data_IF_751814680699
#
_entry.id   IF_751814680699
#
_cell.length_a   1.000
_cell.length_b   1.000
_cell.length_c   1.000
_cell.angle_alpha   90.00
_cell.angle_beta   90.00
_cell.angle_gamma   90.00
#
_symmetry.space_group_name_H-M   'P 1'
#
loop_
_entity.id
_entity.type
_entity.pdbx_description
1 polymer ?
#
# COMPACT_ATOMS: atom_id res chain seq x y z
N UNK A 1 28.39 19.37 50.59
CA UNK A 1 27.15 19.11 50.58
C UNK A 1 26.25 19.43 52.13
N UNK A 2 26.75 18.81 53.07
CA UNK A 2 26.10 18.08 54.55
C UNK A 2 25.53 19.60 55.15
N UNK A 3 26.99 20.72 55.15
CA UNK A 3 26.97 21.84 55.65
C UNK A 3 26.29 22.84 55.17
N UNK A 4 27.32 23.29 53.47
CA UNK A 4 26.48 24.24 52.54
C UNK A 4 26.51 24.10 51.49
N UNK A 5 25.48 23.80 50.81
CA UNK A 5 24.95 23.09 49.91
C UNK A 5 25.09 24.15 48.51
N UNK A 6 24.71 25.14 48.73
CA UNK A 6 24.05 26.40 47.69
C UNK A 6 25.90 26.62 47.05
N UNK A 7 26.76 27.06 48.21
CA UNK A 7 28.16 26.88 47.78
C UNK A 7 29.33 25.95 47.15
N UNK A 8 28.68 25.09 47.41
CA UNK A 8 29.48 23.38 46.98
C UNK A 8 29.06 23.67 45.69
N UNK A 9 27.58 23.76 45.15
CA UNK A 9 26.95 23.66 43.84
C UNK A 9 27.28 24.69 42.79
N UNK A 10 27.75 25.93 43.72
CA UNK A 10 28.25 26.93 42.31
C UNK A 10 29.25 27.06 41.96
N UNK A 11 30.26 26.43 43.13
CA UNK A 11 31.86 26.06 42.94
C UNK A 11 31.68 24.82 41.94
N UNK A 12 30.63 23.62 42.19
CA UNK A 12 30.81 22.63 40.72
C UNK A 12 30.37 22.68 39.69
N UNK A 13 29.47 23.97 39.16
CA UNK A 13 29.24 24.58 38.15
C UNK A 13 29.96 25.74 37.63
N UNK A 14 30.88 26.08 38.46
CA UNK A 14 31.75 26.72 37.88
C UNK A 14 33.36 25.90 37.50
N UNK A 15 32.92 24.50 38.20
CA UNK A 15 34.09 23.98 37.63
C UNK A 15 33.87 23.30 36.05
N UNK A 16 32.56 22.99 36.11
CA UNK A 16 32.10 23.00 34.75
C UNK A 16 32.23 21.20 34.33
N UNK A 17 33.19 21.08 32.96
CA UNK A 17 33.39 20.14 32.48
C UNK A 17 34.61 18.82 33.06
N UNK A 18 35.50 19.67 34.45
CA UNK A 18 36.23 18.74 35.11
C UNK A 18 36.01 17.87 35.99
N UNK A 19 34.49 17.96 36.06
CA UNK A 19 34.11 16.79 37.29
C UNK A 19 33.21 15.90 36.55
N UNK A 20 33.14 14.73 36.64
CA UNK A 20 32.83 13.59 35.49
C UNK A 20 31.42 13.00 36.83
N UNK A 21 30.27 13.70 36.34
CA UNK A 21 29.36 14.00 37.02
C UNK A 21 28.84 12.21 37.94
N UNK A 22 29.18 11.21 36.68
CA UNK A 22 28.87 9.80 37.05
C UNK A 22 29.35 9.06 38.09
N UNK A 23 30.56 9.99 38.60
CA UNK A 23 31.32 9.76 40.04
C UNK A 23 30.40 9.93 41.16
N UNK A 24 29.72 11.35 41.25
CA UNK A 24 28.89 12.28 42.08
C UNK A 24 27.71 11.31 42.17
N UNK A 25 26.99 10.60 41.54
CA UNK A 25 26.02 10.23 41.71
C UNK A 25 25.80 9.21 43.05
N UNK A 26 26.45 8.20 43.67
CA UNK A 26 26.27 7.42 44.70
C UNK A 26 25.99 8.47 45.33
N UNK A 27 26.98 9.33 45.76
CA UNK A 27 27.42 10.77 47.07
C UNK A 27 26.12 11.19 46.76
N UNK A 28 25.54 12.01 45.61
CA UNK A 28 24.25 12.38 45.72
C UNK A 28 23.05 11.45 45.91
N UNK A 29 22.56 10.67 45.73
CA UNK A 29 20.96 9.68 46.19
C UNK A 29 21.80 9.38 47.57
N UNK A 30 23.06 9.06 48.24
CA UNK A 30 22.73 8.90 49.57
C UNK A 30 22.75 10.23 50.35
N UNK A 31 23.02 11.27 49.83
CA UNK A 31 22.45 12.87 50.54
C UNK A 31 21.05 13.27 50.05
N UNK A 32 20.67 12.63 48.63
CA UNK A 32 19.64 13.35 48.44
C UNK A 32 18.16 12.49 49.42
N UNK A 33 18.59 11.27 49.55
CA UNK A 33 18.01 10.53 51.15
C UNK A 33 17.50 10.38 52.22
N UNK A 34 18.65 11.20 52.81
CA UNK A 34 19.03 11.57 54.28
C UNK A 34 19.32 13.05 54.32
N UNK A 35 19.00 13.67 53.49
CA UNK A 35 19.03 15.66 53.34
C UNK A 35 17.91 16.25 53.60
N UNK A 36 17.86 17.74 53.89
CA UNK A 36 16.24 18.53 53.98
C UNK A 36 16.53 18.86 52.32
N UNK A 37 15.04 19.30 52.53
CA UNK A 37 14.87 19.83 51.21
C UNK A 37 15.25 20.52 50.27
N UNK A 38 16.42 21.67 50.70
CA UNK A 38 17.30 22.83 50.27
C UNK A 38 18.37 21.87 49.70
N UNK A 39 19.08 20.47 49.98
CA UNK A 39 20.16 20.14 49.26
C UNK A 39 19.40 19.31 48.43
N UNK A 40 18.39 19.10 48.04
CA UNK A 40 17.62 18.55 46.81
C UNK A 40 17.32 19.37 45.74
N UNK A 41 16.84 20.34 46.33
CA UNK A 41 16.65 21.43 45.24
C UNK A 41 18.12 21.81 44.51
N UNK A 42 18.91 21.96 45.52
CA UNK A 42 20.72 22.21 44.94
C UNK A 42 20.98 21.13 43.90
N UNK A 43 20.48 20.35 44.50
CA UNK A 43 21.07 19.00 43.79
C UNK A 43 20.44 18.84 42.03
N UNK A 44 18.77 19.16 42.37
CA UNK A 44 18.43 19.26 41.22
C UNK A 44 18.86 20.54 40.48
N UNK A 45 19.78 21.40 40.99
CA UNK A 45 19.79 22.53 39.81
C UNK A 45 21.22 22.47 39.56
N UNK A 46 21.70 21.44 39.99
CA UNK A 46 23.07 20.77 39.33
C UNK A 46 23.20 19.99 38.14
N UNK A 47 21.70 18.95 38.94
CA UNK A 47 21.68 18.37 37.21
C UNK A 47 21.25 18.75 36.37
N UNK A 48 20.25 19.84 36.43
CA UNK A 48 19.71 20.94 35.52
C UNK A 48 20.91 21.64 34.59
N UNK A 49 21.88 21.52 35.22
CA UNK A 49 22.78 22.27 34.82
C UNK A 49 23.72 21.12 33.93
N UNK A 50 23.94 20.17 34.60
CA UNK A 50 24.37 18.41 33.71
C UNK A 50 23.83 18.30 32.49
N UNK A 51 22.36 18.64 32.37
CA UNK A 51 21.80 18.19 31.24
C UNK A 51 21.64 19.91 30.52
N UNK A 52 21.06 20.68 30.39
CA UNK A 52 20.80 21.50 30.15
C UNK A 52 22.23 22.36 29.61
N UNK A 53 22.97 21.89 30.05
CA UNK A 53 24.52 23.34 29.56
C UNK A 53 25.43 22.24 29.44
N UNK A 54 25.78 21.02 29.89
CA UNK A 54 26.87 20.14 29.70
C UNK A 54 26.41 19.06 28.35
N UNK A 55 24.73 19.35 28.13
CA UNK A 55 24.57 18.37 26.99
C UNK A 55 25.01 17.43 27.50
N UNK A 56 24.75 16.24 28.66
CA UNK A 56 25.49 15.21 29.10
C UNK A 56 24.61 13.74 28.50
N UNK A 57 25.19 13.04 27.41
CA UNK A 57 23.89 11.80 27.46
C UNK A 57 23.83 10.84 27.96
N UNK A 58 24.24 10.68 29.19
CA UNK A 58 24.26 9.96 30.19
C UNK A 58 23.22 9.63 31.08
N UNK A 59 22.46 8.35 30.48
CA UNK A 59 21.26 7.29 30.97
C UNK A 59 21.07 7.67 32.56
N UNK A 60 22.24 7.20 33.37
CA UNK A 60 22.37 7.59 35.11
C UNK A 60 22.21 8.61 35.38
N UNK A 61 22.35 10.03 34.53
CA UNK A 61 22.06 10.98 35.13
C UNK A 61 21.08 11.30 34.73
N UNK A 62 20.19 11.48 33.55
CA UNK A 62 18.68 11.63 33.40
C UNK A 62 17.83 10.52 33.96
N UNK A 63 18.16 9.54 34.18
CA UNK A 63 17.52 8.69 35.33
C UNK A 63 16.99 8.55 36.39
N UNK A 64 18.80 9.32 37.06
CA UNK A 64 18.76 10.14 38.54
C UNK A 64 17.96 11.49 38.81
N UNK A 65 17.85 12.32 37.96
CA UNK A 65 16.81 13.58 37.33
C UNK A 65 15.45 13.04 37.74
N UNK A 66 15.39 12.55 36.67
CA UNK A 66 14.20 11.69 36.59
C UNK A 66 13.29 11.49 37.90
N UNK A 67 14.09 10.56 39.09
CA UNK A 67 13.81 10.35 40.29
C UNK A 67 13.81 11.00 41.41
N UNK A 68 14.22 12.24 40.90
CA UNK A 68 14.10 13.61 41.92
C UNK A 68 13.05 14.37 41.29
N UNK A 69 12.81 14.52 39.95
CA UNK A 69 11.46 15.31 39.60
C UNK A 69 10.15 14.34 40.01
N UNK A 70 10.02 13.14 40.30
CA UNK A 70 8.75 12.45 40.52
C UNK A 70 8.44 12.59 41.72
N UNK A 71 9.91 12.55 43.00
CA UNK A 71 9.64 12.65 43.96
C UNK A 71 9.30 14.25 44.53
N UNK A 72 9.78 15.31 44.26
CA UNK A 72 9.73 16.86 44.43
C UNK A 72 9.40 18.03 43.54
N UNK A 73 9.07 17.38 42.57
CA UNK A 73 8.64 18.28 41.61
C UNK A 73 8.09 17.97 40.49
N UNK A 74 6.34 17.15 40.49
CA UNK A 74 6.06 16.77 39.56
C UNK A 74 5.16 17.73 38.07
N UNK A 75 5.25 19.13 38.35
CA UNK A 75 5.28 20.15 37.10
C UNK A 75 6.40 20.26 36.38
N UNK A 76 7.37 20.04 36.59
CA UNK A 76 8.99 19.82 36.19
C UNK A 76 9.08 18.59 35.33
N UNK A 77 8.42 17.49 36.25
CA UNK A 77 8.39 16.46 35.18
C UNK A 77 8.37 16.17 33.95
N UNK A 78 6.83 16.67 33.72
CA UNK A 78 5.83 16.63 32.72
C UNK A 78 6.41 17.21 31.51
N UNK A 79 6.87 18.74 32.08
CA UNK A 79 7.91 19.75 31.14
C UNK A 79 8.92 19.08 30.42
N UNK A 80 9.82 18.23 31.54
CA UNK A 80 10.80 17.73 31.19
C UNK A 80 10.58 16.18 30.15
N UNK A 81 9.24 15.94 30.21
CA UNK A 81 8.69 14.42 29.22
C UNK A 81 8.64 14.87 28.23
N UNK A 82 7.42 16.15 28.24
CA UNK A 82 7.41 16.83 26.85
C UNK A 82 8.56 17.31 26.01
N UNK A 83 10.02 18.45 26.80
CA UNK A 83 10.50 18.59 26.14
C UNK A 83 11.49 17.71 25.36
N UNK A 84 11.38 16.26 26.10
CA UNK A 84 12.70 15.12 25.49
C UNK A 84 11.48 14.18 24.18
N UNK A 85 9.87 14.72 24.14
CA UNK A 85 8.99 14.26 23.49
C UNK A 85 8.67 14.11 22.19
N UNK A 86 10.08 14.75 21.26
CA UNK A 86 9.76 15.08 19.88
C UNK A 86 10.42 13.45 18.81
N UNK A 87 11.56 13.10 19.88
CA UNK A 87 12.27 11.89 18.48
C UNK A 87 12.90 11.73 19.58
N UNK A 88 12.98 9.67 19.53
CA UNK A 88 13.67 9.08 20.43
C UNK A 88 15.14 9.03 20.76
N UNK A 89 15.73 9.46 19.80
CA UNK A 89 17.17 10.32 19.68
C UNK A 89 17.59 10.98 20.61
N UNK A 90 16.28 12.21 21.13
CA UNK A 90 17.28 12.83 22.16
C UNK A 90 16.14 12.36 24.13
N UNK A 91 16.16 11.30 23.65
CA UNK A 91 15.72 10.81 24.57
C UNK A 91 17.14 10.35 25.33
N UNK A 92 17.38 10.60 26.41
CA UNK A 92 18.52 9.68 26.89
C UNK A 92 18.20 9.40 28.09
N UNK A 93 17.24 9.21 28.58
CA UNK A 93 16.64 8.28 29.79
C UNK A 93 15.91 6.84 29.82
N UNK A 94 16.03 5.90 30.15
CA UNK A 94 14.95 4.71 30.41
C UNK A 94 13.83 4.79 30.74
N UNK A 95 12.95 5.18 29.77
CA UNK A 95 11.76 5.10 29.36
C UNK A 95 10.79 3.93 30.11
N UNK A 96 11.59 2.82 30.02
CA UNK A 96 10.95 1.39 31.44
C UNK A 96 10.93 2.13 33.06
N UNK A 97 12.33 1.88 33.00
CA UNK A 97 12.60 3.14 34.57
C UNK A 97 11.65 4.17 34.44
N UNK A 98 11.42 5.25 33.63
CA UNK A 98 9.97 6.30 33.82
C UNK A 98 9.04 6.31 34.09
N UNK A 99 8.98 4.89 33.19
CA UNK A 99 7.66 4.54 33.58
C UNK A 99 6.97 3.74 34.46
N UNK A 100 8.22 3.10 35.44
CA UNK A 100 7.81 2.28 36.52
C UNK A 100 7.43 3.40 37.98
N UNK A 101 8.68 4.68 37.63
CA UNK A 101 8.50 5.59 38.64
C UNK A 101 7.27 6.43 38.80
N UNK A 102 6.66 6.90 37.21
CA UNK A 102 5.44 7.48 37.21
C UNK A 102 4.40 6.30 37.50
N UNK A 103 4.35 5.40 37.47
CA UNK A 103 3.17 4.77 38.00
C UNK A 103 3.23 4.29 39.56
N UNK A 104 4.24 4.42 40.02
CA UNK A 104 4.28 4.35 41.17
C UNK A 104 4.02 5.88 42.43
N UNK A 105 4.25 6.82 41.72
CA UNK A 105 3.55 8.22 42.26
C UNK A 105 2.33 8.54 41.73
N UNK A 106 1.72 7.60 40.86
CA UNK A 106 0.41 7.64 40.83
C UNK A 106 0.11 8.92 39.71
N UNK A 107 1.54 9.45 38.67
CA UNK A 107 1.36 10.50 37.84
C UNK A 107 0.72 9.79 36.01
N UNK A 108 -0.50 9.64 36.16
CA UNK A 108 -0.89 8.88 35.17
C UNK A 108 -0.83 9.80 33.93
N UNK A 109 -0.83 11.04 33.91
CA UNK A 109 -0.96 12.08 32.41
C UNK A 109 0.96 11.83 31.83
N UNK A 110 1.71 12.00 32.86
CA UNK A 110 3.09 11.21 32.70
C UNK A 110 3.41 9.92 32.69
N UNK A 111 2.36 9.05 32.36
CA UNK A 111 2.73 7.92 32.19
C UNK A 111 2.31 8.01 30.51
N UNK A 112 0.84 8.53 30.29
CA UNK A 112 0.66 8.41 29.30
C UNK A 112 1.37 9.07 27.99
N UNK A 113 2.10 10.03 28.21
CA UNK A 113 3.21 10.71 27.37
C UNK A 113 4.41 9.74 27.69
N UNK A 114 5.04 8.70 28.19
CA UNK A 114 5.55 7.77 28.02
C UNK A 114 5.50 6.84 26.94
N UNK A 115 4.10 6.07 27.65
CA UNK A 115 3.59 5.36 26.62
C UNK A 115 3.48 5.41 25.26
N UNK A 116 2.76 6.88 24.40
CA UNK A 116 2.95 7.60 23.51
C UNK A 116 4.83 7.57 23.04
N UNK A 117 5.18 8.01 23.59
CA UNK A 117 6.73 8.22 22.99
C UNK A 117 7.43 6.57 22.96
N UNK A 118 7.01 6.13 23.58
CA UNK A 118 7.40 4.23 23.62
C UNK A 118 6.21 3.45 22.12
N UNK A 119 5.57 4.39 22.02
CA UNK A 119 4.77 4.06 20.29
C UNK A 119 3.65 2.77 20.78
N UNK A 120 3.38 2.82 22.15
CA UNK A 120 2.51 1.86 22.69
C UNK A 120 1.08 2.30 22.91
N UNK A 121 0.15 3.04 22.17
CA UNK A 121 -0.79 3.79 21.91
C UNK A 121 -2.13 3.00 22.55
N UNK A 122 -2.42 1.56 22.72
CA UNK A 122 -3.32 1.03 23.16
C UNK A 122 -2.98 1.05 24.72
N UNK A 123 -2.06 1.44 25.46
CA UNK A 123 -2.08 1.60 26.85
C UNK A 123 -1.73 2.85 27.34
N UNK A 124 -1.53 3.59 26.34
CA UNK A 124 -1.54 4.95 26.59
C UNK A 124 -3.29 5.39 26.40
N UNK A 125 -3.94 4.72 25.77
CA UNK A 125 -5.35 5.47 25.79
C UNK A 125 -6.16 4.46 26.78
N UNK A 126 -5.57 3.72 26.93
CA UNK A 126 -6.32 2.44 28.25
C UNK A 126 -5.84 3.27 29.68
N UNK A 127 -4.94 4.49 29.86
CA UNK A 127 -4.95 5.51 31.23
C UNK A 127 -4.82 6.46 30.71
N UNK A 128 -5.44 7.37 29.31
CA UNK A 128 -5.69 8.65 29.26
C UNK A 128 -7.33 8.66 29.47
N UNK A 129 -7.66 7.01 29.24
CA UNK A 129 -9.37 7.71 29.49
C UNK A 129 -9.68 7.53 31.02
N UNK A 130 -8.75 6.76 32.13
CA UNK A 130 -9.20 7.33 33.40
C UNK A 130 -8.71 8.80 33.84
N UNK A 131 -7.59 9.88 32.79
CA UNK A 131 -7.59 10.96 33.16
C UNK A 131 -8.78 11.90 32.59
N UNK A 132 -8.97 12.20 31.43
CA UNK A 132 -9.54 12.61 30.50
C UNK A 132 -9.47 11.77 28.87
N UNK A 133 -11.06 12.09 28.69
CA UNK A 133 -11.71 11.41 27.54
C UNK A 133 -10.82 11.93 26.14
N UNK A 134 -10.95 13.88 26.03
CA UNK A 134 -10.37 14.31 25.42
C UNK A 134 -9.05 14.17 25.24
N UNK A 135 -8.17 13.71 26.16
CA UNK A 135 -6.81 13.19 26.52
C UNK A 135 -6.80 12.37 25.50
N UNK A 136 -7.46 11.06 25.67
CA UNK A 136 -7.44 10.12 24.85
C UNK A 136 -7.91 9.90 23.25
N UNK A 137 -8.91 11.13 22.80
CA UNK A 137 -8.89 11.23 21.54
C UNK A 137 -7.78 11.80 20.94
N UNK A 138 -7.14 12.39 21.50
CA UNK A 138 -5.63 13.15 21.13
C UNK A 138 -4.24 12.05 20.54
N UNK A 139 -4.77 11.26 21.96
CA UNK A 139 -3.93 9.64 21.74
C UNK A 139 -4.04 8.66 20.34
N UNK A 140 -5.15 8.70 20.27
CA UNK A 140 -5.63 7.81 19.57
C UNK A 140 -5.47 8.49 17.62
N UNK A 141 -5.36 9.60 17.37
CA UNK A 141 -5.09 10.52 16.51
C UNK A 141 -3.93 10.32 15.61
N UNK A 142 -2.31 10.42 17.31
CA UNK A 142 -1.48 10.44 16.34
C UNK A 142 -0.80 9.26 15.23
N UNK A 143 -1.34 7.24 15.62
CA UNK A 143 -1.00 6.68 14.74
C UNK A 143 -1.89 7.08 13.75
N UNK A 144 -0.47 7.84 12.29
CA UNK A 144 -1.29 8.21 10.92
C UNK A 144 -1.02 7.17 10.24
N UNK A 145 -0.07 6.26 10.25
CA UNK A 145 0.26 5.14 9.13
C UNK A 145 -0.61 3.76 9.43
N UNK A 146 -1.09 3.62 10.64
CA UNK A 146 -2.00 2.44 11.12
C UNK A 146 -3.59 3.06 11.36
N UNK A 147 -4.43 2.86 10.33
CA UNK A 147 -5.63 3.35 10.07
C UNK A 147 -6.74 2.18 11.32
N UNK A 148 -6.21 0.96 10.98
CA UNK A 148 -6.75 -0.40 11.33
C UNK A 148 -6.41 -0.06 13.41
N UNK A 149 -5.18 0.35 13.28
CA UNK A 149 -4.56 0.62 14.93
C UNK A 149 -5.82 1.69 15.51
N UNK A 150 -5.84 2.80 14.63
CA UNK A 150 -6.87 4.41 15.06
C UNK A 150 -7.87 4.12 15.27
N UNK A 151 -8.70 3.03 14.42
CA UNK A 151 -10.15 2.01 14.24
C UNK A 151 -9.96 1.43 15.12
N UNK A 152 -9.20 0.72 16.22
CA UNK A 152 -9.28 0.02 17.04
C UNK A 152 -9.60 0.94 18.64
N UNK A 153 -8.18 1.90 18.39
CA UNK A 153 -7.86 2.55 19.95
C UNK A 153 -9.76 3.76 19.97
N UNK A 154 -10.25 4.23 18.67
CA UNK A 154 -11.12 4.95 18.92
C UNK A 154 -12.12 3.75 19.30
N UNK A 155 -12.31 2.80 18.93
CA UNK A 155 -13.45 1.66 19.19
C UNK A 155 -13.32 1.72 20.62
N UNK A 156 -12.10 1.50 21.85
CA UNK A 156 -11.97 1.58 22.62
C UNK A 156 -12.16 2.68 23.72
N UNK A 157 -12.18 3.97 23.06
CA UNK A 157 -12.42 5.00 23.86
C UNK A 157 -14.27 4.95 23.65
N UNK A 158 -14.94 4.55 22.31
CA UNK A 158 -16.33 4.67 22.47
C UNK A 158 -16.97 3.86 23.33
N UNK A 159 -16.33 2.18 23.26
CA UNK A 159 -16.61 1.29 24.28
C UNK A 159 -16.42 2.06 26.11
N UNK A 160 -15.84 2.92 26.15
CA UNK A 160 -15.35 3.28 27.49
C UNK A 160 -16.12 4.33 27.88
N UNK A 161 -16.52 5.05 26.73
CA UNK A 161 -17.43 6.44 26.99
C UNK A 161 -19.14 6.02 27.03
N UNK A 162 -19.22 4.84 26.62
CA UNK A 162 -20.87 4.31 26.52
C UNK A 162 -20.92 3.46 27.68
N UNK A 163 -19.84 2.66 27.96
CA UNK A 163 -20.00 1.90 29.39
C UNK A 163 -20.17 2.65 30.56
N UNK A 164 -19.06 3.58 30.82
CA UNK A 164 -19.02 4.41 31.90
C UNK A 164 -19.49 5.21 32.57
N UNK A 165 -19.25 6.50 31.54
CA UNK A 165 -19.91 7.88 31.00
C UNK A 165 -21.44 7.56 30.92
N UNK A 166 -22.33 6.32 30.00
CA UNK A 166 -23.76 6.43 29.40
C UNK A 166 -23.82 7.33 29.25
N UNK A 167 -22.95 8.64 28.18
CA UNK A 167 -23.29 9.99 27.78
C UNK A 167 -23.39 9.28 25.84
N UNK A 168 -24.81 9.26 25.60
CA UNK A 168 -24.61 9.25 24.40
C UNK A 168 -24.44 10.21 23.33
N UNK A 169 -24.89 11.54 23.97
CA UNK A 169 -24.12 12.53 23.22
C UNK A 169 -22.71 12.48 22.77
N UNK A 170 -21.80 12.53 23.87
CA UNK A 170 -20.30 12.15 23.94
C UNK A 170 -20.12 11.33 23.13
N UNK A 171 -20.53 9.93 22.85
CA UNK A 171 -20.51 9.02 21.96
C UNK A 171 -20.63 9.33 20.79
N UNK A 172 -21.69 10.14 19.95
CA UNK A 172 -21.65 10.78 19.07
C UNK A 172 -20.89 11.84 18.52
N UNK A 173 -20.55 12.73 19.90
CA UNK A 173 -19.80 13.48 19.28
C UNK A 173 -17.91 12.96 18.93
N UNK A 174 -18.06 12.04 19.69
CA UNK A 174 -16.79 10.56 19.29
C UNK A 174 -16.76 10.23 17.83
N UNK A 175 -17.84 10.03 17.23
CA UNK A 175 -18.24 9.53 16.02
C UNK A 175 -17.81 10.31 14.69
N UNK A 176 -17.90 11.77 15.18
CA UNK A 176 -18.43 12.64 14.35
C UNK A 176 -16.96 12.81 14.35
N UNK A 177 -16.17 12.86 15.36
CA UNK A 177 -14.78 13.17 15.44
C UNK A 177 -13.88 11.95 14.47
N UNK A 178 -14.42 10.95 14.54
CA UNK A 178 -13.58 9.91 13.68
C UNK A 178 -14.63 9.26 12.35
N UNK A 179 -13.78 9.50 11.05
CA UNK A 179 -14.30 8.82 10.29
C UNK A 179 -14.52 7.63 9.71
N UNK A 180 -13.50 6.95 10.36
CA UNK A 180 -13.38 5.67 10.16
C UNK A 180 -14.15 4.98 11.01
N UNK A 181 -15.08 5.50 11.95
CA UNK A 181 -15.73 4.47 12.95
C UNK A 181 -17.29 4.87 12.37
N UNK A 182 -18.20 3.17 12.38
CA UNK A 182 -19.43 4.18 11.95
C UNK A 182 -20.42 3.53 12.61
N UNK A 183 -21.93 3.91 12.89
CA UNK A 183 -22.55 3.67 14.07
C UNK A 183 -22.77 2.47 14.21
N UNK A 184 -22.53 1.57 13.14
CA UNK A 184 -22.81 -0.34 12.85
C UNK A 184 -21.98 -0.62 14.16
N UNK A 185 -20.84 -0.16 14.38
CA UNK A 185 -19.30 -0.93 15.27
C UNK A 185 -19.91 -0.39 16.88
N UNK A 186 -20.79 0.58 17.01
CA UNK A 186 -20.95 0.99 18.60
C UNK A 186 -22.21 0.78 18.84
N UNK A 187 -22.81 0.56 17.86
CA UNK A 187 -25.10 0.01 18.21
C UNK A 187 -24.46 -1.49 19.02
N UNK A 188 -23.31 -2.63 19.24
CA UNK A 188 -23.87 -3.49 19.69
C UNK A 188 -23.24 -3.62 21.41
N UNK A 189 -22.85 -2.34 21.89
CA UNK A 189 -22.33 -1.78 23.13
C UNK A 189 -23.54 -1.17 23.89
N UNK A 190 -24.11 -0.77 23.08
CA UNK A 190 -25.40 0.13 23.96
C UNK A 190 -26.39 -0.51 24.86
N UNK A 191 -26.87 0.09 25.70
CA UNK A 191 -27.54 -1.11 26.66
C UNK A 191 -29.32 -0.90 26.28
N UNK A 192 -29.91 -2.28 25.79
CA UNK A 192 -31.39 -1.98 25.56
C UNK A 192 -32.35 -1.15 26.19
N UNK A 193 -32.01 -0.34 26.58
CA UNK A 193 -33.02 1.10 27.12
C UNK A 193 -32.82 2.12 26.58
N UNK A 194 -31.64 2.24 25.79
CA UNK A 194 -31.40 3.79 25.21
C UNK A 194 -32.27 4.02 24.27
N UNK A 195 -33.10 5.58 23.99
CA UNK A 195 -33.84 5.84 23.47
C UNK A 195 -33.29 6.00 22.11
N UNK A 196 -33.90 5.01 21.27
CA UNK A 196 -33.15 5.23 19.40
C UNK A 196 -33.58 6.87 19.04
N UNK A 197 -34.64 7.41 19.71
CA UNK A 197 -34.27 8.95 19.41
C UNK A 197 -33.00 9.85 18.65
N UNK A 198 -31.92 9.43 19.71
CA UNK A 198 -30.51 10.23 19.96
C UNK A 198 -29.65 9.58 19.12
N UNK A 199 -30.55 8.62 18.04
CA UNK A 199 -29.31 7.96 16.77
C UNK A 199 -30.28 8.25 15.55
N UNK A 200 -31.55 8.76 15.51
CA UNK A 200 -32.26 8.55 14.70
C UNK A 200 -31.32 9.64 13.50
N UNK A 201 -31.33 10.60 13.75
CA UNK A 201 -30.24 11.66 12.38
C UNK A 201 -29.09 10.93 11.89
N UNK A 202 -28.48 10.00 13.13
CA UNK A 202 -27.11 9.61 12.91
C UNK A 202 -27.06 8.57 11.72
N UNK A 203 -28.46 7.67 12.07
CA UNK A 203 -28.62 6.37 11.45
C UNK A 203 -29.06 6.89 9.80
N UNK A 204 -30.38 7.83 9.87
CA UNK A 204 -30.39 8.07 8.44
C UNK A 204 -29.60 9.08 7.81
N UNK A 205 -28.80 9.48 8.37
CA UNK A 205 -27.41 10.13 7.18
C UNK A 205 -26.63 8.91 7.18
N UNK A 206 -26.30 7.65 7.77
CA UNK A 206 -25.26 7.11 7.10
C UNK A 206 -26.25 5.96 6.12
N UNK A 207 -28.01 5.97 6.38
CA UNK A 207 -28.63 5.37 5.38
C UNK A 207 -28.39 6.06 4.14
N UNK A 208 -28.63 7.31 4.10
CA UNK A 208 -28.81 8.31 2.70
C UNK A 208 -27.35 7.89 2.01
N UNK A 209 -26.37 7.86 3.15
CA UNK A 209 -24.98 7.76 2.14
C UNK A 209 -24.47 6.77 1.60
N UNK A 210 -25.15 5.28 2.44
CA UNK A 210 -25.10 4.11 1.45
C UNK A 210 -25.95 3.84 0.62
N UNK A 211 -26.96 5.15 0.42
CA UNK A 211 -27.93 5.09 -0.59
C UNK A 211 -27.61 5.66 -2.06
N UNK A 212 -26.65 6.97 -1.82
CA UNK A 212 -26.30 7.38 -2.79
C UNK A 212 -24.70 6.62 -3.54
N UNK A 213 -24.12 6.08 -2.51
CA UNK A 213 -22.92 5.30 -2.66
C UNK A 213 -22.98 4.19 -3.53
N UNK A 214 -24.51 3.34 -3.01
CA UNK A 214 -25.18 2.59 -3.91
C UNK A 214 -25.51 2.70 -5.38
N UNK A 215 -26.18 4.02 -5.37
CA UNK A 215 -26.98 4.61 -6.33
C UNK A 215 -25.42 5.11 -7.98
N UNK A 216 -24.33 5.61 -6.97
CA UNK A 216 -23.32 5.93 -8.08
C UNK A 216 -22.58 4.20 -8.57
N UNK A 217 -22.45 3.92 -8.00
CA UNK A 217 -21.91 2.05 -8.23
C UNK A 217 -22.88 1.80 -9.44
N UNK A 218 -24.68 1.20 -8.79
CA UNK A 218 -25.43 1.49 -10.31
C UNK A 218 -24.85 2.40 -11.00
N UNK A 219 -24.77 3.51 -11.41
CA UNK A 219 -24.68 4.52 -12.62
C UNK A 219 -23.01 4.56 -12.91
N UNK A 220 -22.41 4.08 -12.52
CA UNK A 220 -21.11 3.41 -13.18
C UNK A 220 -21.00 2.01 -13.62
N UNK A 221 -22.22 1.34 -13.09
CA UNK A 221 -22.39 0.01 -13.82
C UNK A 221 -22.92 -0.27 -15.30
N UNK A 222 -23.42 1.04 -14.99
CA UNK A 222 -25.01 1.31 -16.39
C UNK A 222 -23.61 1.69 -17.53
N UNK A 223 -22.98 2.77 -16.82
CA UNK A 223 -21.70 3.70 -18.43
C UNK A 223 -21.10 2.59 -18.77
N UNK A 224 -20.27 1.71 -17.80
CA UNK A 224 -19.56 0.26 -17.99
C UNK A 224 -20.39 -0.32 -19.09
N UNK A 225 -21.55 -1.14 -18.98
CA UNK A 225 -22.48 -1.42 -19.66
C UNK A 225 -22.77 -1.30 -20.99
N UNK A 226 -23.09 -0.21 -20.88
CA UNK A 226 -23.81 1.23 -22.19
C UNK A 226 -22.34 0.78 -23.16
N UNK A 227 -21.12 1.25 -22.43
CA UNK A 227 -19.94 1.50 -23.14
C UNK A 227 -19.37 0.73 -23.96
N UNK A 228 -19.31 -0.97 -23.32
CA UNK A 228 -19.23 -2.22 -23.69
C UNK A 228 -20.14 -2.95 -23.94
N UNK A 229 -21.51 -2.09 -25.13
CA UNK A 229 -22.93 -2.38 -25.97
C UNK A 229 -22.14 -1.83 -27.16
N UNK A 230 -21.69 -0.39 -27.14
CA UNK A 230 -21.10 0.23 -27.83
C UNK A 230 -20.05 -0.07 -29.34
N UNK A 231 -19.32 -0.61 -28.25
CA UNK A 231 -18.03 -1.36 -28.79
C UNK A 231 -18.43 -2.73 -28.95
N UNK A 232 -18.82 -3.63 -28.56
CA UNK A 232 -19.49 -4.83 -29.55
C UNK A 232 -20.56 -4.23 -30.75
N UNK A 233 -21.18 -3.12 -30.69
CA UNK A 233 -22.26 -2.91 -31.67
C UNK A 233 -20.73 -2.93 -33.24
N UNK A 234 -19.94 -1.73 -32.55
CA UNK A 234 -18.80 -1.29 -33.81
C UNK A 234 -17.64 -2.59 -33.92
N UNK A 235 -17.53 -3.28 -33.68
CA UNK A 235 -17.03 -4.58 -33.61
C UNK A 235 -17.46 -5.54 -34.62
N UNK A 236 -19.16 -5.56 -34.17
CA UNK A 236 -19.80 -5.85 -35.41
C UNK A 236 -20.07 -5.42 -36.75
N UNK A 237 -20.04 -3.87 -36.53
CA UNK A 237 -20.72 -3.61 -37.80
C UNK A 237 -18.96 -3.15 -38.93
N UNK A 238 -17.69 -3.69 -37.74
CA UNK A 238 -16.07 -3.71 -38.24
C UNK A 238 -16.04 -4.87 -39.01
N UNK A 239 -16.36 -5.97 -38.28
CA UNK A 239 -17.06 -7.67 -39.08
C UNK A 239 -17.35 -7.72 -40.18
N UNK A 240 -18.96 -6.97 -40.77
CA UNK A 240 -19.42 -6.93 -41.42
C UNK A 240 -19.19 -6.08 -42.62
N UNK A 241 -17.63 -5.97 -42.67
CA UNK A 241 -17.00 -4.60 -43.81
C UNK A 241 -16.43 -5.41 -44.85
N UNK A 242 -16.46 -5.75 -46.05
CA UNK A 242 -15.69 -6.21 -46.96
C UNK A 242 -15.23 -5.34 -47.77
N UNK A 243 -13.95 -5.88 -48.71
CA UNK A 243 -12.89 -4.84 -49.00
C UNK A 243 -13.37 -6.04 -50.30
N UNK A 244 -13.34 -5.13 -51.67
CA UNK A 244 -12.89 -5.32 -52.52
C UNK A 244 -11.80 -5.76 -53.70
N UNK A 245 -11.01 -6.15 -54.08
CA UNK A 245 -10.04 -6.48 -54.57
C UNK A 245 -9.92 -6.75 -55.92
N UNK A 246 -9.38 -5.50 -56.83
CA UNK A 246 -9.50 -5.37 -58.63
C UNK A 246 -7.91 -6.13 -58.61
N UNK A 247 -8.03 -6.99 -60.21
CA UNK A 247 -7.08 -7.80 -60.45
C UNK A 247 -5.33 -6.46 -60.31
N UNK A 248 -5.48 -5.81 -60.35
CA UNK A 248 -4.31 -4.39 -60.75
C UNK A 248 -3.96 -4.42 -59.66
N UNK A 249 -4.20 -4.71 -58.09
CA UNK A 249 -3.52 -4.35 -57.16
C UNK A 249 -2.30 -5.10 -56.35
N UNK A 250 -1.60 -4.42 -56.18
CA UNK A 250 -0.45 -4.66 -55.91
C UNK A 250 0.09 -4.72 -54.31
N UNK A 251 1.41 -5.41 -53.70
CA UNK A 251 1.72 -5.38 -52.68
C UNK A 251 2.35 -4.73 -52.20
N UNK A 252 1.63 -3.51 -50.85
CA UNK A 252 2.33 -2.36 -50.86
C UNK A 252 3.68 -2.51 -50.23
N UNK A 253 4.33 -3.44 -49.87
CA UNK A 253 5.77 -3.56 -49.72
C UNK A 253 6.91 -4.38 -50.40
N UNK A 254 5.98 -4.76 -51.86
CA UNK A 254 7.40 -5.55 -53.35
C UNK A 254 6.34 -4.88 -54.23
N UNK A 255 5.59 -4.14 -54.70
CA UNK A 255 4.76 -3.75 -55.73
C UNK A 255 4.15 -4.76 -56.75
N UNK A 256 4.22 -6.06 -56.29
CA UNK A 256 4.03 -7.02 -57.40
C UNK A 256 2.77 -7.42 -57.21
N UNK A 257 1.68 -8.17 -58.08
CA UNK A 257 0.70 -8.48 -58.44
C UNK A 257 0.16 -9.25 -57.22
N UNK A 258 -1.04 -9.00 -56.06
CA UNK A 258 -1.64 -9.65 -55.35
C UNK A 258 -2.14 -11.37 -55.19
N UNK A 259 -2.64 -11.22 -56.53
CA UNK A 259 -3.59 -12.78 -56.72
C UNK A 259 -2.54 -13.32 -57.14
N UNK A 260 -0.93 -13.95 -56.92
CA UNK A 260 -0.14 -14.81 -57.23
C UNK A 260 0.39 -15.38 -55.86
N UNK A 261 0.42 -14.76 -55.10
CA UNK A 261 0.46 -15.44 -53.28
C UNK A 261 -0.64 -15.24 -52.59
N UNK A 262 -0.72 -15.52 -51.39
CA UNK A 262 -1.70 -15.65 -50.68
C UNK A 262 -1.60 -14.76 -49.80
N UNK A 263 -2.21 -13.32 -49.29
CA UNK A 263 -2.29 -11.98 -48.91
C UNK A 263 -3.27 -11.77 -47.96
N UNK A 264 -3.20 -10.45 -47.04
CA UNK A 264 -3.82 -9.89 -46.07
C UNK A 264 -4.41 -8.78 -46.81
N UNK A 265 -5.62 -8.53 -46.18
CA UNK A 265 -6.04 -7.40 -46.91
C UNK A 265 -6.67 -6.43 -45.48
N UNK A 266 -6.03 -5.73 -44.80
CA UNK A 266 -6.41 -4.79 -43.79
C UNK A 266 -7.42 -3.94 -44.10
N UNK A 267 -8.20 -3.34 -43.18
CA UNK A 267 -9.61 -2.31 -43.24
C UNK A 267 -9.50 -1.13 -43.45
N UNK A 268 -7.82 -0.68 -43.39
CA UNK A 268 -7.42 0.57 -43.91
C UNK A 268 -6.90 0.66 -45.19
N UNK A 269 -7.26 -0.64 -46.15
CA UNK A 269 -7.27 -0.69 -47.62
C UNK A 269 -5.82 -0.88 -48.06
N UNK A 270 -4.92 -1.25 -47.04
CA UNK A 270 -3.51 -1.79 -47.46
C UNK A 270 -3.48 -3.21 -47.72
N UNK A 271 -2.57 -3.73 -48.86
CA UNK A 271 -2.42 -5.15 -48.78
C UNK A 271 -1.08 -5.54 -48.86
N UNK A 272 -0.78 -6.75 -48.43
CA UNK A 272 0.48 -7.53 -48.06
C UNK A 272 0.48 -8.90 -48.57
N UNK A 273 1.86 -9.59 -49.22
CA UNK A 273 1.48 -10.81 -49.14
C UNK A 273 1.92 -11.07 -47.58
N UNK A 274 1.38 -12.43 -47.44
CA UNK A 274 1.86 -13.25 -46.38
C UNK A 274 3.63 -13.12 -46.07
N UNK A 275 4.16 -13.16 -47.25
CA UNK A 275 5.66 -13.49 -46.77
C UNK A 275 6.08 -12.14 -46.62
N UNK A 276 5.54 -10.80 -46.98
CA UNK A 276 5.79 -9.57 -47.20
C UNK A 276 5.40 -9.02 -45.85
N UNK A 277 4.25 -9.44 -45.06
CA UNK A 277 4.10 -8.97 -44.06
C UNK A 277 4.51 -9.79 -42.92
N UNK A 278 4.63 -11.22 -42.89
CA UNK A 278 5.79 -12.06 -42.25
C UNK A 278 7.26 -11.04 -42.04
N UNK A 279 8.21 -10.57 -43.35
CA UNK A 279 9.12 -9.99 -43.05
C UNK A 279 9.60 -8.72 -42.20
N UNK A 280 7.93 -7.87 -42.49
CA UNK A 280 7.85 -6.64 -41.96
C UNK A 280 7.87 -6.52 -40.42
N UNK A 281 6.76 -7.40 -40.32
CA UNK A 281 6.24 -7.46 -38.56
C UNK A 281 7.49 -8.17 -37.59
N UNK A 282 7.74 -9.03 -38.00
CA UNK A 282 9.07 -10.20 -37.40
C UNK A 282 10.23 -9.30 -36.67
N UNK A 283 10.94 -8.35 -36.97
CA UNK A 283 11.38 -7.29 -36.39
C UNK A 283 11.17 -6.57 -35.20
N UNK A 284 9.65 -6.46 -35.56
CA UNK A 284 9.02 -5.41 -34.12
C UNK A 284 8.47 -5.96 -33.45
N UNK A 285 7.90 -7.16 -33.31
CA UNK A 285 7.45 -8.41 -32.15
C UNK A 285 8.03 -8.19 -31.29
N UNK A 286 7.33 -8.40 -30.08
CA UNK A 286 7.89 -8.47 -28.98
C UNK A 286 9.15 -9.70 -28.60
N UNK A 287 9.83 -9.82 -27.34
CA UNK A 287 10.73 -11.29 -27.72
C UNK A 287 9.86 -12.71 -27.43
N UNK A 288 8.83 -12.35 -26.65
CA UNK A 288 7.81 -13.09 -26.10
C UNK A 288 7.04 -13.84 -27.24
N UNK A 289 6.56 -12.58 -28.15
CA UNK A 289 5.60 -13.13 -29.33
C UNK A 289 6.62 -14.00 -30.34
N UNK A 290 7.99 -13.25 -30.55
CA UNK A 290 8.65 -13.96 -31.58
C UNK A 290 9.15 -15.44 -31.30
N UNK A 291 9.50 -15.35 -29.85
CA UNK A 291 9.61 -17.06 -29.45
C UNK A 291 8.44 -18.48 -29.64
N UNK A 292 7.48 -17.51 -29.62
CA UNK A 292 5.82 -17.94 -29.48
C UNK A 292 5.75 -18.45 -31.18
N UNK A 293 6.08 -17.40 -31.85
CA UNK A 293 6.16 -17.78 -33.30
C UNK A 293 6.76 -18.43 -33.66
N UNK A 294 8.38 -18.69 -33.45
CA UNK A 294 8.73 -19.92 -33.92
C UNK A 294 8.91 -20.98 -33.22
N UNK A 295 7.93 -21.25 -32.17
CA UNK A 295 7.17 -22.71 -31.68
C UNK A 295 6.38 -23.17 -32.12
N UNK A 296 5.47 -22.32 -32.76
CA UNK A 296 4.28 -22.20 -33.64
C UNK A 296 4.62 -22.70 -34.77
N UNK A 297 5.77 -22.12 -35.53
CA UNK A 297 6.15 -22.99 -37.24
C UNK A 297 7.03 -24.00 -36.98
N UNK A 298 7.60 -24.30 -35.85
CA UNK A 298 8.08 -25.80 -35.53
C UNK A 298 6.85 -26.78 -35.69
N UNK A 299 6.09 -26.40 -34.79
CA UNK A 299 4.59 -27.07 -34.68
C UNK A 299 4.10 -27.53 -35.89
N UNK A 300 4.27 -26.37 -36.69
CA UNK A 300 3.36 -26.52 -38.21
C UNK A 300 3.91 -27.31 -38.69
N UNK A 301 5.60 -27.26 -38.85
CA UNK A 301 6.54 -27.69 -40.13
C UNK A 301 6.22 -29.43 -39.37
N UNK A 302 6.71 -29.42 -38.15
CA UNK A 302 6.01 -31.31 -37.48
C UNK A 302 5.09 -31.53 -38.21
N UNK A 303 3.89 -31.12 -38.11
CA UNK A 303 2.66 -31.48 -38.30
C UNK A 303 2.86 -31.81 -39.93
N UNK A 304 3.43 -30.66 -40.71
CA UNK A 304 3.72 -30.82 -42.11
C UNK A 304 3.99 -32.26 -42.91
N UNK A 305 5.10 -33.33 -41.90
CA UNK A 305 6.06 -33.69 -42.19
C UNK A 305 5.36 -35.62 -41.88
N UNK A 306 4.54 -35.35 -41.42
CA UNK A 306 3.19 -36.33 -40.92
C UNK A 306 2.23 -36.85 -41.51
N UNK A 307 2.05 -36.08 -42.76
CA UNK A 307 0.78 -36.32 -43.84
C UNK A 307 1.71 -37.00 -45.12
N UNK A 308 3.03 -36.35 -45.40
CA UNK A 308 3.61 -36.94 -46.40
C UNK A 308 3.69 -38.87 -46.68
N UNK A 309 3.35 -39.14 -45.44
CA UNK A 309 3.53 -41.09 -45.17
C UNK A 309 2.83 -41.49 -45.95
N UNK A 310 1.20 -41.43 -46.32
CA UNK A 310 0.49 -41.88 -46.06
C UNK A 310 -0.08 -42.00 -47.79
N UNK A 311 0.43 -42.24 -48.73
CA UNK A 311 0.22 -42.52 -49.67
C UNK A 311 0.56 -43.82 -50.17
N UNK A 312 -0.14 -44.94 -50.18
CA UNK A 312 -0.40 -46.18 -50.82
C UNK A 312 -1.85 -46.21 -51.33
N UNK A 313 -1.84 -46.73 -52.88
CA UNK A 313 -3.68 -46.79 -53.60
C UNK A 313 -3.52 -47.94 -53.23
N UNK A 314 -4.93 -48.64 -52.93
CA UNK A 314 -5.82 -49.48 -53.93
C UNK A 314 -6.62 -49.84 -52.33
N UNK A 315 -7.46 -51.12 -52.96
CA UNK A 315 -9.20 -50.65 -53.90
C UNK A 315 -10.36 -50.58 -53.25
N UNK A 316 -11.36 -50.09 -54.39
CA UNK A 316 -12.31 -50.39 -54.06
C UNK A 316 -13.63 -51.43 -53.40
N UNK A 317 -14.36 -51.27 -52.33
CA UNK A 317 -15.44 -52.05 -52.65
C UNK A 317 -16.49 -51.38 -51.16
N UNK A 318 -16.90 -50.60 -51.32
CA UNK A 318 -19.07 -50.77 -50.96
C UNK A 318 -19.63 -51.48 -49.49
N UNK A 319 -20.19 -50.34 -49.75
CA UNK A 319 -21.34 -50.86 -48.67
C UNK A 319 -21.67 -51.59 -46.92
N UNK A 320 -22.10 -51.16 -45.84
CA UNK A 320 -23.41 -50.82 -45.83
C UNK A 320 -23.92 -50.32 -44.28
N UNK A 321 -23.86 -49.23 -43.78
CA UNK A 321 -25.28 -49.42 -42.49
C UNK A 321 -24.53 -49.51 -41.10
N UNK A 322 -24.30 -48.77 -39.89
CA UNK A 322 -24.75 -48.39 -39.10
C UNK A 322 -24.53 -47.52 -37.74
N UNK A 323 -25.30 -46.89 -36.99
CA UNK A 323 -24.80 -45.68 -36.22
C UNK A 323 -24.38 -46.88 -34.82
N UNK A 324 -23.67 -45.87 -33.93
CA UNK A 324 -23.54 -45.81 -32.44
C UNK A 324 -22.32 -45.71 -31.99
N UNK A 325 -21.62 -44.77 -31.19
CA UNK A 325 -21.12 -45.13 -29.83
C UNK A 325 -19.47 -45.21 -29.84
N UNK A 326 -18.49 -44.66 -29.69
CA UNK A 326 -17.45 -44.36 -29.04
C UNK A 326 -16.65 -43.51 -28.92
N UNK A 327 -17.01 -43.72 -27.47
CA UNK A 327 -16.17 -42.25 -26.29
C UNK A 327 -14.88 -42.85 -26.38
N UNK A 328 -14.09 -41.81 -27.44
CA UNK A 328 -12.46 -42.76 -27.65
C UNK A 328 -12.20 -40.69 -27.08
N UNK A 329 -12.19 -40.46 -26.07
CA UNK A 329 -11.13 -38.95 -25.99
C UNK A 329 -9.53 -38.96 -26.42
N UNK A 330 -9.28 -39.31 -27.73
CA UNK A 330 -8.17 -39.11 -28.36
C UNK A 330 -7.41 -37.81 -28.03
N UNK A 331 -6.75 -37.28 -28.03
CA UNK A 331 -5.86 -36.45 -27.80
C UNK A 331 -5.34 -36.01 -29.41
N UNK A 332 -6.10 -35.90 -30.06
CA UNK A 332 -5.65 -35.69 -31.67
C UNK A 332 -5.25 -34.12 -31.65
N UNK A 333 -3.66 -33.99 -31.99
CA UNK A 333 -3.17 -32.29 -31.68
C UNK A 333 -4.24 -31.16 -32.15
N UNK A 334 -3.67 -30.38 -31.48
CA UNK A 334 -4.40 -28.70 -32.23
C UNK A 334 -4.35 -29.23 -33.82
N UNK A 335 -5.45 -28.53 -34.30
CA UNK A 335 -5.46 -29.00 -35.96
C UNK A 335 -4.55 -28.03 -36.41
N UNK A 336 -3.40 -28.53 -37.90
CA UNK A 336 -3.27 -27.57 -38.50
C UNK A 336 -3.92 -26.18 -38.68
N UNK A 337 -5.03 -26.47 -39.23
CA UNK A 337 -6.02 -25.16 -39.29
C UNK A 337 -5.51 -23.87 -37.74
N UNK A 338 -5.97 -24.32 -36.61
CA UNK A 338 -5.64 -23.69 -35.23
C UNK A 338 -4.43 -23.18 -35.05
N UNK A 339 -3.17 -23.78 -35.50
CA UNK A 339 -1.85 -23.57 -35.35
C UNK A 339 -1.57 -22.01 -36.35
N UNK A 340 -2.15 -22.39 -37.47
CA UNK A 340 -2.45 -21.22 -38.42
C UNK A 340 -3.15 -20.35 -38.14
N UNK A 341 -3.84 -20.26 -37.65
CA UNK A 341 -5.09 -19.06 -37.28
C UNK A 341 -3.86 -18.52 -36.05
N UNK A 342 -3.38 -19.24 -35.18
CA UNK A 342 -2.67 -18.69 -33.96
C UNK A 342 -1.91 -17.96 -34.85
N UNK A 343 -0.88 -18.21 -35.74
CA UNK A 343 0.15 -17.34 -36.36
C UNK A 343 -0.36 -16.15 -36.87
N UNK A 344 -1.13 -16.78 -37.43
CA UNK A 344 -2.28 -15.52 -38.65
C UNK A 344 -2.41 -14.26 -37.43
N UNK A 345 -3.30 -14.37 -36.39
CA UNK A 345 -3.51 -13.76 -35.03
C UNK A 345 -2.04 -12.91 -34.92
N UNK A 346 -0.97 -13.40 -34.73
CA UNK A 346 -0.06 -12.83 -34.27
C UNK A 346 0.45 -11.77 -35.45
N UNK A 347 0.76 -12.28 -36.86
CA UNK A 347 1.41 -11.79 -37.41
C UNK A 347 0.37 -10.36 -38.08
N UNK A 348 -0.86 -10.77 -38.42
CA UNK A 348 -2.05 -9.76 -39.40
C UNK A 348 -2.77 -8.92 -38.19
N UNK A 349 -2.61 -8.92 -36.90
CA UNK A 349 -2.77 -7.98 -35.47
C UNK A 349 -2.68 -6.56 -35.66
N UNK A 350 -1.97 -5.83 -36.17
CA UNK A 350 -2.30 -4.53 -36.92
C UNK A 350 -1.08 -4.44 -38.38
N UNK A 351 -2.08 -3.47 -39.04
CA UNK A 351 -1.51 -2.82 -40.29
C UNK A 351 0.19 -2.37 -40.11
N UNK A 352 1.09 -3.06 -40.48
CA UNK A 352 2.59 -2.01 -40.42
C UNK A 352 2.33 -0.56 -40.58
N UNK A 353 1.58 -0.13 -41.63
CA UNK A 353 1.85 1.47 -42.22
C UNK A 353 0.51 2.29 -41.49
N UNK A 354 -0.03 1.60 -40.57
CA UNK A 354 -1.45 2.22 -39.97
C UNK A 354 -1.37 1.71 -38.61
N UNK A 355 -0.90 0.63 -37.97
CA UNK A 355 -0.75 0.45 -36.80
C UNK A 355 0.22 1.18 -35.68
N UNK A 356 0.48 0.48 -34.94
CA UNK A 356 1.47 0.94 -33.65
C UNK A 356 2.99 0.77 -33.90
N UNK A 357 3.42 -0.19 -34.60
CA UNK A 357 4.23 -0.53 -35.67
C UNK A 357 4.90 0.64 -36.18
N UNK A 358 4.12 1.52 -37.12
CA UNK A 358 4.97 2.31 -37.57
C UNK A 358 5.26 3.77 -36.95
N UNK A 359 4.22 3.41 -35.36
CA UNK A 359 4.66 4.95 -34.73
C UNK A 359 6.20 4.21 -33.64
N UNK A 360 6.41 3.04 -33.50
CA UNK A 360 7.60 2.85 -32.73
C UNK A 360 9.18 2.54 -33.74
N UNK A 361 8.26 2.68 -34.90
CA UNK A 361 9.41 2.98 -36.11
C UNK A 361 10.39 4.06 -36.35
N UNK A 362 9.47 5.23 -35.61
CA UNK A 362 9.89 6.59 -35.86
C UNK A 362 10.89 6.82 -34.92
N UNK A 363 10.94 6.51 -33.74
CA UNK A 363 12.04 6.23 -32.74
C UNK A 363 12.83 5.59 -32.74
N UNK A 364 13.20 4.35 -33.57
CA UNK A 364 14.40 3.69 -34.11
C UNK A 364 15.52 4.40 -35.03
N UNK A 365 16.39 4.60 -34.97
CA UNK A 365 17.34 5.11 -35.67
C UNK A 365 17.25 4.60 -37.32
N UNK A 366 17.55 5.46 -38.11
CA UNK A 366 17.75 4.71 -39.76
C UNK A 366 18.67 3.71 -39.75
N UNK A 367 19.99 3.72 -38.87
CA UNK A 367 20.94 3.16 -38.66
C UNK A 367 21.19 2.97 -37.64
N UNK A 368 21.22 1.52 -37.40
CA UNK A 368 21.62 0.56 -36.35
C UNK A 368 22.56 1.01 -35.94
N UNK A 369 22.99 1.37 -34.60
CA UNK A 369 24.35 1.74 -33.85
C UNK A 369 25.43 1.17 -34.38
N UNK A 370 24.83 -0.36 -34.31
CA UNK A 370 25.86 -1.36 -34.23
C UNK A 370 26.81 -1.27 -35.69
N UNK A 371 25.48 -0.94 -36.59
CA UNK A 371 26.10 -1.49 -38.39
C UNK A 371 26.91 -0.01 -38.71
N UNK A 372 27.16 1.60 -37.91
CA UNK A 372 27.81 2.02 -37.81
C UNK A 372 29.28 2.41 -37.23
N UNK A 373 29.53 0.78 -36.66
CA UNK A 373 31.03 0.66 -36.02
C UNK A 373 31.31 0.04 -37.07
N UNK A 374 31.00 -0.70 -38.33
CA UNK A 374 31.66 -1.82 -39.02
C UNK A 374 31.67 -1.14 -40.63
N UNK A 375 31.15 0.15 -40.50
CA UNK A 375 31.66 1.23 -41.75
C UNK A 375 32.96 2.19 -41.43
#
# INVERSE_FOLDING_TARGET
MQHIPKKVVDAWIQMGSRLEPKKLIPALVNYSQMGSTQQVNETIRYMEFCVYQLTVTEEAIHNYLLSLYAKYKPDSLLWYLEQAGSHLSDIHYDLKYALRLCAEHGYLQACVLVYKIMELYEEAVDLALQVDVDLAKTCADLPEDDEELRKKLWLKIACHVVQEEKDVKKAMNCLSSCNLLKIEDILPFFPDFVTIDHFKEAICSSLEEYNQHIDELKQEMEEATESAKRIREDIQEMRNKYGVVENQEKCAACDFPLLNRPFYLFLCGHMFHYDCLFQEVTPHLSTYKQTKLGELQKRLAAATQTSKSRHRPAPKEKEEGGDTASLGKGSAGVSREQIKSDIDDIIACECVYCGELMIKSIDKPFIDPQKFEEE
#
